data_IF_760110723000
#
_entry.id   IF_760110723000
#
_cell.length_a   1.000
_cell.length_b   1.000
_cell.length_c   1.000
_cell.angle_alpha   90.00
_cell.angle_beta   90.00
_cell.angle_gamma   90.00
#
_symmetry.space_group_name_H-M   'P 1'
#
loop_
_entity.id
_entity.type
_entity.pdbx_description
1 polymer ?
#
# COMPACT_ATOMS: atom_id res chain seq x y z
N UNK A 1 -2.69 2.40 -22.73
CA UNK A 1 -1.67 1.93 -22.25
C UNK A 1 -1.14 2.98 -21.44
N UNK A 2 -1.13 2.94 -20.07
CA UNK A 2 -0.76 4.20 -19.25
C UNK A 2 0.63 4.29 -19.74
N UNK A 3 1.36 5.66 -19.51
CA UNK A 3 2.84 6.18 -19.93
C UNK A 3 2.79 7.29 -18.28
N UNK A 4 4.03 7.69 -18.18
CA UNK A 4 4.52 8.59 -17.18
C UNK A 4 5.69 9.38 -18.14
N UNK A 5 5.36 10.73 -18.28
CA UNK A 5 6.53 11.66 -18.93
C UNK A 5 7.40 12.25 -17.63
N UNK A 6 8.87 12.14 -17.22
CA UNK A 6 9.14 12.49 -16.13
C UNK A 6 10.31 13.60 -17.09
N UNK A 7 9.99 14.99 -16.49
CA UNK A 7 11.43 15.74 -17.24
C UNK A 7 11.95 16.09 -15.56
N UNK A 8 13.47 16.65 -16.02
CA UNK A 8 14.39 16.89 -14.83
C UNK A 8 15.64 17.43 -15.87
N UNK A 9 16.76 17.95 -15.17
CA UNK A 9 16.74 17.18 -13.63
C UNK A 9 16.28 18.56 -12.41
N UNK A 10 15.89 17.50 -11.50
CA UNK A 10 15.20 17.88 -10.41
C UNK A 10 15.52 17.56 -9.25
N UNK A 11 16.30 18.39 -7.89
CA UNK A 11 16.20 17.94 -6.83
C UNK A 11 14.89 17.46 -6.04
N UNK A 12 14.41 16.17 -5.50
CA UNK A 12 13.41 16.46 -4.45
C UNK A 12 13.93 16.83 -2.70
N UNK A 13 12.53 17.55 -2.49
CA UNK A 13 12.64 18.20 -1.21
C UNK A 13 11.28 18.27 -0.61
N UNK A 14 11.48 17.03 0.95
CA UNK A 14 10.25 17.14 1.33
C UNK A 14 10.45 15.62 2.25
N UNK A 15 8.71 15.57 2.60
CA UNK A 15 8.54 14.25 3.15
C UNK A 15 7.51 14.00 2.36
N UNK A 16 7.48 12.47 2.63
CA UNK A 16 5.98 11.77 1.77
C UNK A 16 5.56 10.32 2.91
N UNK A 17 4.78 9.70 2.91
CA UNK A 17 4.42 9.19 3.92
C UNK A 17 3.83 7.62 3.31
N UNK A 18 4.65 6.12 3.53
CA UNK A 18 4.34 5.38 2.89
C UNK A 18 3.20 4.51 3.08
N UNK A 19 2.29 4.02 2.61
CA UNK A 19 1.50 2.92 3.10
C UNK A 19 2.49 1.39 3.36
N UNK A 20 1.44 0.83 4.23
CA UNK A 20 2.22 -0.63 4.56
C UNK A 20 2.06 -1.70 3.74
N UNK A 21 2.79 -2.87 3.93
CA UNK A 21 3.91 -3.45 2.86
C UNK A 21 3.00 -4.73 2.26
N UNK A 22 2.92 -4.90 1.13
CA UNK A 22 1.74 -5.61 0.40
C UNK A 22 1.85 -7.43 1.28
N UNK A 23 3.47 -7.70 1.46
CA UNK A 23 3.58 -8.79 1.73
C UNK A 23 3.17 -9.11 3.34
N UNK A 24 2.60 -8.41 4.26
CA UNK A 24 2.18 -8.35 5.22
C UNK A 24 0.56 -8.03 4.94
N UNK A 25 0.71 -7.01 4.43
CA UNK A 25 -1.34 -6.76 4.50
C UNK A 25 -1.88 -7.91 3.83
N UNK A 26 -1.29 -8.87 2.89
CA UNK A 26 -2.29 -10.03 1.73
C UNK A 26 -2.57 -11.43 3.37
N UNK A 27 -1.01 -11.81 3.84
CA UNK A 27 -1.10 -12.73 4.98
C UNK A 27 -2.31 -12.15 6.37
N UNK A 28 -2.39 -11.28 6.58
CA UNK A 28 -2.97 -10.45 7.80
C UNK A 28 -4.78 -10.01 7.41
N UNK A 29 -5.05 -10.00 5.95
CA UNK A 29 -6.27 -10.33 5.43
C UNK A 29 -6.93 -11.29 5.23
N UNK A 30 -5.97 -12.50 4.84
CA UNK A 30 -6.52 -13.95 4.90
C UNK A 30 -6.44 -14.48 6.66
N UNK A 31 -5.76 -13.97 7.39
CA UNK A 31 -6.06 -14.20 8.98
C UNK A 31 -7.42 -13.56 9.48
N UNK A 32 -7.91 -12.60 8.69
CA UNK A 32 -9.23 -12.29 9.06
C UNK A 32 -10.54 -13.38 9.06
N UNK A 33 -9.90 -14.25 7.61
CA UNK A 33 -10.98 -15.54 7.92
C UNK A 33 -11.13 -16.24 9.14
N UNK A 34 -10.50 -16.15 9.92
CA UNK A 34 -10.30 -16.80 10.55
C UNK A 34 -11.12 -16.63 12.38
N UNK A 35 -11.10 -14.86 12.04
CA UNK A 35 -11.93 -14.33 13.51
C UNK A 35 -13.67 -14.23 13.33
N UNK A 36 -14.04 -14.75 14.72
CA UNK A 36 -14.97 -14.80 15.23
C UNK A 36 -16.16 -13.46 14.88
N UNK A 37 -15.18 -12.00 15.46
CA UNK A 37 -16.14 -10.91 15.34
C UNK A 37 -15.27 -10.00 13.87
N UNK A 38 -15.95 -9.06 13.64
CA UNK A 38 -15.33 -7.87 12.61
C UNK A 38 -14.00 -7.29 12.81
N UNK A 39 -13.16 -7.44 12.09
CA UNK A 39 -11.43 -7.57 12.22
C UNK A 39 -11.61 -5.95 11.35
N UNK A 40 -10.96 -4.67 11.41
CA UNK A 40 -10.35 -3.75 10.49
C UNK A 40 -8.78 -3.83 10.41
N UNK A 41 -8.63 -3.76 9.16
CA UNK A 41 -7.25 -3.01 9.12
C UNK A 41 -7.18 -2.58 8.47
N UNK A 42 -5.84 -1.48 8.89
CA UNK A 42 -4.99 0.18 8.64
C UNK A 42 -4.03 0.03 7.99
N UNK A 43 -3.88 1.09 7.17
CA UNK A 43 -2.70 1.03 6.33
C UNK A 43 -2.14 0.03 5.38
N UNK A 44 -2.98 -0.26 4.65
CA UNK A 44 -3.32 -1.44 3.52
C UNK A 44 -2.97 -0.41 2.09
N UNK A 45 -1.87 -0.51 1.53
CA UNK A 45 -1.41 -0.53 0.67
C UNK A 45 -2.52 -0.88 -0.82
N UNK A 46 -2.82 0.49 -1.22
CA UNK A 46 -3.10 0.58 -2.65
C UNK A 46 -2.91 0.11 -4.26
N UNK A 47 -2.92 -1.28 -4.27
CA UNK A 47 -2.65 -2.63 -4.90
C UNK A 47 -3.46 -3.05 -6.10
N UNK A 48 -2.60 -3.39 -7.74
CA UNK A 48 -3.88 -4.23 -8.24
C UNK A 48 -4.00 -5.53 -8.00
N UNK A 49 -2.94 -6.46 -6.92
CA UNK A 49 -3.10 -7.76 -6.54
C UNK A 49 -4.57 -8.06 -5.97
#
# INVERSE_FOLDING_TARGET
>A
MDKFRVQGPTRLQGEVTISGAKNAALPILFSALLAEEPVEIQNVPKLKD
#
